data_IF_635115303832
#
_entry.id   IF_635115303832
#
_cell.length_a   1.000
_cell.length_b   1.000
_cell.length_c   1.000
_cell.angle_alpha   90.00
_cell.angle_beta   90.00
_cell.angle_gamma   90.00
#
_symmetry.space_group_name_H-M   'P 1'
#
loop_
_entity.id
_entity.type
_entity.pdbx_description
1 polymer ?
#
# COMPACT_ATOMS: atom_id res chain seq x y z
N UNK A 1 8.25 -11.82 -17.43
CA UNK A 1 9.49 -12.24 -18.51
C UNK A 1 9.85 -11.04 -19.49
N UNK A 2 8.79 -10.83 -19.80
CA UNK A 2 8.70 -9.41 -21.12
C UNK A 2 9.64 -7.91 -20.71
N UNK A 3 9.65 -8.09 -19.29
CA UNK A 3 10.65 -7.00 -19.29
C UNK A 3 11.81 -7.38 -18.78
N UNK A 4 12.45 -8.22 -18.54
CA UNK A 4 13.45 -8.77 -17.92
C UNK A 4 14.82 -8.35 -18.83
N UNK A 5 15.56 -7.78 -18.51
CA UNK A 5 16.82 -7.40 -19.06
C UNK A 5 18.10 -8.54 -19.48
N UNK A 6 17.84 -9.22 -19.24
CA UNK A 6 18.76 -10.82 -19.46
C UNK A 6 19.56 -10.96 -17.89
N UNK A 7 19.11 -12.16 -17.30
CA UNK A 7 19.50 -12.37 -15.87
C UNK A 7 18.47 -13.18 -15.45
N UNK A 8 18.96 -13.24 -14.22
CA UNK A 8 18.06 -13.84 -12.83
C UNK A 8 16.98 -12.79 -12.74
N UNK A 9 15.48 -13.34 -11.64
CA UNK A 9 14.80 -12.17 -11.33
C UNK A 9 14.60 -12.23 -9.54
N UNK A 10 14.75 -11.14 -9.31
CA UNK A 10 15.07 -11.05 -7.66
C UNK A 10 13.18 -10.33 -7.20
N UNK A 11 13.58 -10.78 -5.84
CA UNK A 11 13.16 -10.49 -4.61
C UNK A 11 13.40 -9.66 -3.86
N UNK A 12 13.44 -8.03 -3.92
CA UNK A 12 13.94 -7.22 -2.66
C UNK A 12 13.41 -6.86 -1.74
N UNK A 13 13.77 -7.69 -0.61
CA UNK A 13 13.46 -7.73 0.78
C UNK A 13 13.89 -6.49 1.30
N UNK A 14 13.38 -5.71 2.81
CA UNK A 14 14.56 -5.00 3.81
C UNK A 14 15.13 -6.16 4.79
N UNK A 15 14.46 -7.14 4.57
CA UNK A 15 15.01 -8.61 5.51
C UNK A 15 14.17 -8.85 5.83
N UNK A 16 14.70 -10.08 7.43
CA UNK A 16 13.43 -11.10 7.99
C UNK A 16 12.59 -10.24 8.97
N UNK A 17 12.84 -8.71 9.49
CA UNK A 17 12.81 -7.90 10.57
C UNK A 17 11.05 -7.42 10.06
N UNK A 18 11.09 -7.13 8.30
CA UNK A 18 9.81 -7.05 7.45
C UNK A 18 8.47 -7.62 8.22
N UNK A 19 7.67 -6.94 8.75
CA UNK A 19 6.40 -7.70 8.79
C UNK A 19 5.82 -8.75 7.90
N UNK A 20 5.85 -8.31 6.64
CA UNK A 20 5.82 -8.98 5.30
C UNK A 20 7.02 -9.67 4.79
N UNK A 21 7.47 -10.00 5.83
CA UNK A 21 8.89 -11.18 5.07
C UNK A 21 8.40 -12.02 4.51
N UNK A 22 7.79 -12.77 5.13
CA UNK A 22 6.90 -14.33 4.82
C UNK A 22 6.52 -14.50 3.37
N UNK A 23 5.28 -13.00 2.96
CA UNK A 23 5.03 -12.73 1.78
C UNK A 23 6.30 -12.50 0.42
N UNK A 24 6.91 -12.10 0.85
CA UNK A 24 8.22 -11.56 0.26
C UNK A 24 8.79 -12.85 -0.04
N UNK A 25 9.03 -13.93 0.64
CA UNK A 25 9.92 -15.37 0.56
C UNK A 25 8.61 -16.31 -0.44
N UNK A 26 7.54 -15.91 -0.05
CA UNK A 26 6.41 -16.86 -0.46
C UNK A 26 6.30 -16.01 -2.53
N UNK A 27 6.49 -15.00 -2.65
CA UNK A 27 6.35 -14.57 -3.67
C UNK A 27 7.48 -14.56 -4.73
N UNK A 28 8.54 -14.49 -3.94
CA UNK A 28 10.23 -15.17 -4.72
C UNK A 28 10.20 -16.70 -4.99
N UNK A 29 9.55 -17.12 -4.25
CA UNK A 29 9.35 -18.87 -4.66
C UNK A 29 8.41 -18.67 -5.82
N UNK A 30 7.04 -18.42 -5.09
CA UNK A 30 6.18 -18.70 -6.67
C UNK A 30 6.82 -17.85 -8.36
N UNK A 31 7.53 -16.68 -7.80
CA UNK A 31 7.79 -15.98 -9.38
C UNK A 31 9.08 -16.52 -9.62
N UNK A 32 9.96 -17.64 -9.49
CA UNK A 32 10.87 -18.31 -9.43
C UNK A 32 12.15 -17.32 -9.23
N UNK A 33 11.85 -16.89 -8.49
CA UNK A 33 13.14 -15.41 -7.84
C UNK A 33 13.58 -15.55 -7.06
N UNK A 34 14.94 -14.63 -7.47
CA UNK A 34 15.83 -14.67 -6.02
C UNK A 34 15.11 -13.96 -5.04
N UNK A 35 15.12 -13.97 -3.47
CA UNK A 35 14.82 -13.45 -2.69
C UNK A 35 16.41 -12.56 -2.07
N UNK A 36 16.12 -11.74 -1.41
CA UNK A 36 17.62 -11.18 -1.83
C UNK A 36 17.36 -9.62 -1.08
N UNK A 37 18.33 -9.23 -0.11
CA UNK A 37 18.74 -8.03 1.29
C UNK A 37 19.41 -7.23 -0.23
N UNK A 38 19.79 -6.13 0.23
CA UNK A 38 20.92 -4.92 -0.24
C UNK A 38 22.55 -5.41 0.08
N UNK A 39 22.46 -6.10 0.57
CA UNK A 39 24.20 -6.54 1.19
C UNK A 39 23.82 -7.89 -0.04
N UNK A 40 23.12 -8.32 -0.55
CA UNK A 40 22.84 -9.90 -1.66
C UNK A 40 23.28 -9.13 -3.09
N UNK A 41 23.21 -7.61 -3.37
CA UNK A 41 22.90 -7.07 -4.61
C UNK A 41 24.24 -5.63 -4.65
N UNK A 42 24.40 -5.76 -5.88
CA UNK A 42 25.93 -4.70 -6.22
C UNK A 42 26.19 -4.47 -7.96
N UNK A 43 25.77 -3.17 -7.65
CA UNK A 43 25.95 -2.45 -9.20
C UNK A 43 27.73 -2.42 -9.61
N UNK A 44 28.11 -3.17 -10.77
CA UNK A 44 28.95 -2.72 -11.27
C UNK A 44 28.85 -2.94 -12.87
N UNK A 45 29.45 -1.69 -13.48
CA UNK A 45 29.48 -1.07 -14.51
C UNK A 45 28.47 -1.05 -15.11
N UNK A 46 27.60 -0.35 -14.04
CA UNK A 46 25.81 -0.25 -15.11
C UNK A 46 24.86 -1.39 -15.11
N UNK A 47 25.38 -2.31 -14.51
CA UNK A 47 24.74 -3.99 -14.34
C UNK A 47 24.40 -4.27 -13.14
N UNK A 48 23.39 -4.81 -12.65
CA UNK A 48 22.98 -5.15 -11.39
C UNK A 48 23.49 -6.78 -10.96
N UNK A 49 24.14 -7.00 -9.98
CA UNK A 49 24.69 -8.60 -9.82
C UNK A 49 23.56 -8.93 -8.51
N UNK A 50 23.65 -10.40 -8.55
CA UNK A 50 22.89 -11.11 -7.28
C UNK A 50 24.64 -11.54 -6.61
N UNK A 51 25.35 -11.88 -5.74
CA UNK A 51 26.15 -11.86 -4.90
C UNK A 51 25.58 -13.35 -3.81
N UNK A 52 26.37 -14.37 -4.37
CA UNK A 52 25.88 -16.05 -3.41
C UNK A 52 27.02 -15.65 -2.95
N UNK A 53 27.16 -16.55 -1.88
CA UNK A 53 27.72 -16.88 -0.70
C UNK A 53 28.95 -17.52 -0.74
N UNK A 54 29.48 -18.04 -2.40
CA UNK A 54 30.62 -17.74 -3.39
C UNK A 54 31.11 -17.36 -3.48
N UNK A 55 30.76 -15.74 -3.25
CA UNK A 55 31.15 -14.29 -3.88
C UNK A 55 30.67 -14.43 -5.55
N UNK A 56 30.33 -15.38 -6.03
CA UNK A 56 30.45 -15.77 -7.59
C UNK A 56 29.02 -13.95 -8.04
N UNK A 57 29.36 -13.55 -8.44
CA UNK A 57 28.27 -12.66 -9.39
C UNK A 57 27.19 -13.19 -10.79
N UNK A 58 26.56 -12.93 -10.39
CA UNK A 58 24.82 -13.42 -10.96
C UNK A 58 24.20 -12.06 -11.47
N UNK A 59 24.36 -12.34 -13.07
CA UNK A 59 23.47 -10.85 -13.42
C UNK A 59 21.76 -11.04 -13.09
N UNK A 60 21.94 -9.87 -12.98
CA UNK A 60 20.38 -9.46 -12.04
C UNK A 60 19.21 -8.86 -13.73
N UNK A 61 18.26 -9.42 -14.20
CA UNK A 61 17.38 -8.60 -15.41
C UNK A 61 16.38 -7.65 -14.77
N UNK A 62 15.57 -8.65 -13.84
CA UNK A 62 14.72 -7.99 -13.18
C UNK A 62 14.76 -7.65 -11.27
N UNK A 63 14.22 -6.92 -11.04
CA UNK A 63 14.02 -7.06 -9.48
C UNK A 63 12.17 -6.83 -9.21
N UNK A 64 11.67 -7.29 -8.39
CA UNK A 64 10.41 -6.64 -7.81
C UNK A 64 10.73 -6.06 -6.18
N UNK A 65 10.68 -4.93 -5.86
CA UNK A 65 11.22 -4.33 -4.83
C UNK A 65 10.08 -4.39 -3.78
N UNK A 66 10.13 -4.39 -2.62
CA UNK A 66 9.71 -4.51 -1.31
C UNK A 66 10.26 -3.20 -0.31
N UNK A 67 10.45 -2.24 -1.15
CA UNK A 67 10.77 -1.08 -0.58
C UNK A 67 10.19 0.22 -0.76
N UNK A 68 10.46 0.59 -0.29
CA UNK A 68 9.32 2.39 -0.46
C UNK A 68 10.42 2.99 -1.52
N UNK A 69 10.10 4.17 -2.21
CA UNK A 69 11.16 4.69 -3.22
C UNK A 69 12.42 5.60 -2.56
N UNK A 70 12.12 6.23 -1.38
CA UNK A 70 13.13 6.60 -0.64
C UNK A 70 14.30 6.22 -0.45
N UNK A 71 13.93 4.74 0.23
CA UNK A 71 15.03 3.75 0.70
C UNK A 71 16.06 2.44 -0.92
N UNK A 72 15.63 2.97 -1.60
CA UNK A 72 15.40 2.40 -3.09
C UNK A 72 16.96 2.13 -2.99
N UNK A 73 17.62 3.48 -3.50
CA UNK A 73 19.19 3.44 -3.49
C UNK A 73 19.50 5.41 -2.77
N UNK A 74 20.67 4.93 -2.02
CA UNK A 74 21.37 6.00 -1.10
C UNK A 74 22.24 6.78 -2.19
N UNK A 75 21.84 6.31 -3.28
CA UNK A 75 22.92 7.54 -4.26
C UNK A 75 22.20 8.58 -4.76
N UNK A 76 20.42 8.40 -4.82
CA UNK A 76 19.60 9.08 -5.74
C UNK A 76 18.48 9.75 -4.37
N UNK A 77 18.39 8.93 -3.46
CA UNK A 77 17.43 9.31 -2.20
C UNK A 77 17.93 9.35 -1.09
N UNK A 78 17.12 8.59 0.36
CA UNK A 78 17.95 8.75 1.81
C UNK A 78 19.40 8.46 1.48
N UNK A 79 20.58 9.25 1.84
CA UNK A 79 22.24 8.79 1.61
C UNK A 79 21.83 8.15 3.16
N UNK A 80 21.05 7.62 3.75
CA UNK A 80 21.24 6.84 4.93
C UNK A 80 20.72 5.84 5.34
N UNK A 81 20.59 5.32 4.19
CA UNK A 81 19.77 3.99 3.55
C UNK A 81 20.38 2.58 3.75
N UNK A 82 19.76 2.29 4.17
CA UNK A 82 20.95 0.46 4.84
C UNK A 82 20.01 -0.64 4.24
N UNK A 83 19.05 -0.27 3.68
CA UNK A 83 18.35 -1.37 3.23
C UNK A 83 18.15 -1.22 1.44
N UNK A 84 18.60 -0.18 0.81
CA UNK A 84 18.69 0.33 -0.57
C UNK A 84 20.15 -0.52 -1.29
N UNK A 85 19.70 -0.26 -2.98
CA UNK A 85 21.15 -0.97 -3.45
C UNK A 85 21.72 0.57 -3.74
N UNK A 86 22.72 0.72 -3.77
CA UNK A 86 23.59 1.95 -4.36
C UNK A 86 23.69 1.87 -5.64
N UNK A 87 23.34 2.99 -6.37
CA UNK A 87 23.68 3.19 -7.87
C UNK A 87 22.53 1.98 -8.83
N UNK A 88 21.32 1.60 -8.02
CA UNK A 88 20.59 0.64 -8.93
C UNK A 88 19.72 1.41 -10.10
N UNK A 89 19.17 3.08 -9.40
CA UNK A 89 18.92 3.88 -10.29
C UNK A 89 19.50 4.32 -11.51
N UNK A 90 20.66 4.14 -11.25
CA UNK A 90 21.84 4.31 -12.47
C UNK A 90 21.22 3.02 -13.51
N UNK A 91 21.64 2.10 -13.13
CA UNK A 91 21.37 0.48 -13.58
C UNK A 91 20.04 0.48 -14.40
N UNK A 92 18.57 1.01 -13.87
CA UNK A 92 17.24 1.13 -14.33
C UNK A 92 17.61 2.14 -15.74
N UNK A 93 17.70 3.48 -15.22
CA UNK A 93 17.86 4.82 -16.19
C UNK A 93 18.51 3.98 -17.65
N UNK A 94 19.78 3.26 -17.22
CA UNK A 94 20.58 2.66 -18.63
C UNK A 94 19.80 1.45 -19.24
N UNK A 95 18.84 1.36 -19.02
CA UNK A 95 18.11 0.10 -19.20
C UNK A 95 18.67 -1.49 -18.93
N UNK A 96 19.44 -1.57 -18.07
CA UNK A 96 20.20 -2.73 -17.85
C UNK A 96 19.80 -3.72 -16.68
N UNK A 97 18.57 -2.85 -16.01
CA UNK A 97 17.79 -4.06 -15.00
C UNK A 97 16.14 -3.40 -14.92
N UNK A 98 15.27 -4.28 -15.02
CA UNK A 98 14.09 -3.83 -14.69
C UNK A 98 13.80 -3.51 -13.09
N UNK A 99 12.88 -2.42 -12.90
CA UNK A 99 12.46 -2.56 -11.08
C UNK A 99 10.70 -2.66 -11.82
N UNK A 100 10.23 -3.67 -10.86
CA UNK A 100 8.50 -3.60 -10.56
C UNK A 100 8.61 -3.77 -8.82
N UNK A 101 8.15 -2.71 -8.36
CA UNK A 101 7.31 -1.71 -9.00
C UNK A 101 7.79 -0.42 -9.65
N UNK A 102 7.75 0.73 -10.72
CA UNK A 102 8.39 1.56 -10.96
C UNK A 102 8.61 2.77 -10.34
N UNK A 103 9.79 3.04 -10.16
CA UNK A 103 10.07 4.50 -9.01
C UNK A 103 9.57 5.47 -9.45
N UNK A 104 8.51 6.46 -8.15
CA UNK A 104 7.82 7.24 -8.30
C UNK A 104 6.30 6.63 -7.75
N UNK A 105 6.06 5.02 -7.90
CA UNK A 105 4.53 5.07 -7.85
C UNK A 105 3.84 4.73 -6.61
N UNK A 106 4.72 5.36 -5.61
CA UNK A 106 4.35 5.79 -4.74
C UNK A 106 3.21 6.71 -4.39
N UNK A 107 3.43 7.66 -5.25
CA UNK A 107 2.31 8.41 -5.21
C UNK A 107 0.70 7.83 -5.12
N UNK A 108 0.78 6.78 -5.72
CA UNK A 108 -0.61 6.05 -5.75
C UNK A 108 -1.14 5.38 -4.36
N UNK A 109 0.01 5.48 -3.45
CA UNK A 109 -0.15 5.08 -2.02
C UNK A 109 -0.80 6.12 -1.18
N UNK A 110 -0.27 7.34 -1.62
CA UNK A 110 -0.93 8.73 -0.84
C UNK A 110 -2.50 9.23 -0.94
N UNK A 111 -2.95 8.27 0.07
CA UNK A 111 -4.26 8.32 0.50
C UNK A 111 -4.93 10.44 0.26
N UNK A 112 -4.21 11.07 -0.28
CA UNK A 112 -4.61 12.54 -0.69
C UNK A 112 -4.89 12.26 -2.33
N UNK A 113 -4.86 11.14 -3.08
CA UNK A 113 -4.79 10.66 -4.04
C UNK A 113 -6.14 9.97 -4.53
N UNK A 114 -6.66 9.56 -3.55
CA UNK A 114 -8.12 9.15 -3.16
C UNK A 114 -8.93 10.39 -3.46
N UNK A 115 -8.81 11.49 -3.05
CA UNK A 115 -9.66 12.37 -3.52
C UNK A 115 -9.63 13.04 -4.80
N UNK A 116 -9.05 12.63 -5.55
CA UNK A 116 -9.16 12.97 -7.10
C UNK A 116 -8.96 12.07 -7.99
N UNK A 117 -9.56 10.65 -7.85
CA UNK A 117 -9.67 9.38 -8.14
C UNK A 117 -11.02 9.84 -9.02
N UNK A 118 -11.98 10.37 -8.11
CA UNK A 118 -13.75 10.52 -8.96
C UNK A 118 -13.58 11.82 -10.02
N UNK A 119 -12.39 13.01 -9.95
CA UNK A 119 -12.36 13.90 -10.89
C UNK A 119 -11.41 13.52 -12.04
N UNK A 120 -10.71 12.69 -11.46
CA UNK A 120 -9.91 11.71 -12.52
C UNK A 120 -10.46 11.05 -13.50
N UNK A 121 -11.54 9.77 -12.89
CA UNK A 121 -12.41 9.73 -13.88
C UNK A 121 -13.15 10.32 -14.43
N UNK A 122 -14.02 11.52 -13.85
CA UNK A 122 -14.69 12.24 -15.21
C UNK A 122 -13.67 13.16 -16.19
N UNK A 123 -12.29 13.47 -15.96
CA UNK A 123 -11.59 14.60 -16.77
C UNK A 123 -10.94 13.42 -17.89
N UNK A 124 -10.69 12.60 -17.53
CA UNK A 124 -10.08 11.50 -18.31
C UNK A 124 -10.71 10.78 -19.28
N UNK A 125 -12.11 10.16 -18.58
CA UNK A 125 -12.62 8.91 -19.21
C UNK A 125 -13.89 9.83 -19.65
N UNK A 126 -14.00 10.73 -19.05
CA UNK A 126 -15.85 11.70 -19.35
C UNK A 126 -16.77 10.53 -19.15
N UNK A 127 -16.24 9.76 -17.62
CA UNK A 127 -17.73 8.91 -17.22
C UNK A 127 -17.61 9.57 -15.65
N UNK A 128 -19.07 9.36 -14.91
CA UNK A 128 -18.85 9.24 -13.75
C UNK A 128 -18.71 7.68 -13.00
N UNK A 129 -17.84 7.99 -11.79
CA UNK A 129 -17.34 6.76 -11.31
C UNK A 129 -18.66 6.11 -10.80
N UNK A 130 -18.41 4.45 -11.35
CA UNK A 130 -19.52 3.36 -10.70
C UNK A 130 -19.12 2.83 -9.34
N UNK A 131 -17.76 2.68 -8.65
CA UNK A 131 -17.85 2.87 -7.54
C UNK A 131 -17.94 4.00 -6.71
N UNK A 132 -18.89 3.84 -5.77
CA UNK A 132 -18.72 5.07 -4.82
C UNK A 132 -17.00 5.08 -3.98
N UNK A 133 -16.69 6.39 -3.70
CA UNK A 133 -15.76 6.72 -2.85
C UNK A 133 -15.98 7.08 -2.09
N UNK A 134 -15.43 7.10 -0.54
CA UNK A 134 -15.47 7.62 0.69
C UNK A 134 -15.95 9.13 0.47
N UNK A 135 -16.80 10.00 1.11
CA UNK A 135 -16.34 11.20 0.86
C UNK A 135 -15.28 11.80 2.01
N UNK A 136 -14.53 12.52 0.90
CA UNK A 136 -13.01 12.73 1.41
C UNK A 136 -12.92 14.29 1.24
N UNK A 137 -12.37 14.97 2.16
CA UNK A 137 -12.34 16.28 2.50
C UNK A 137 -10.37 16.38 2.24
N UNK A 138 -9.44 17.39 1.72
CA UNK A 138 -8.31 17.71 2.22
C UNK A 138 -7.96 19.03 2.59
N UNK A 139 -7.59 19.28 3.96
CA UNK A 139 -7.72 20.59 4.85
C UNK A 139 -6.48 21.50 3.94
N UNK A 140 -5.77 21.00 3.05
CA UNK A 140 -4.92 21.66 2.13
C UNK A 140 -6.15 22.93 1.63
N UNK A 141 -7.11 22.94 1.03
CA UNK A 141 -7.98 23.51 0.65
C UNK A 141 -8.97 24.14 2.22
N UNK A 142 -8.91 25.91 1.60
CA UNK A 142 -9.41 26.01 3.02
C UNK A 142 -11.06 26.01 3.11
N UNK A 143 -11.99 25.50 1.90
CA UNK A 143 -13.00 25.20 2.33
C UNK A 143 -13.52 24.17 2.91
N UNK A 144 -12.61 22.19 2.79
CA UNK A 144 -12.41 21.39 2.79
C UNK A 144 -11.99 21.73 4.49
N UNK A 145 -11.23 22.01 4.65
CA UNK A 145 -10.23 22.66 5.99
C UNK A 145 -11.46 23.24 7.10
N UNK A 146 -12.51 24.32 6.39
CA UNK A 146 -13.66 25.06 7.18
C UNK A 146 -14.80 23.68 7.71
N UNK A 147 -14.51 22.79 6.56
CA UNK A 147 -15.80 21.44 7.09
C UNK A 147 -15.22 20.74 8.05
N UNK A 148 -14.14 20.44 7.63
CA UNK A 148 -13.31 19.75 8.95
C UNK A 148 -13.29 19.70 9.97
N UNK A 149 -13.09 20.91 10.17
CA UNK A 149 -12.94 21.53 11.42
C UNK A 149 -14.63 21.75 12.53
N UNK A 150 -15.37 22.17 11.70
CA UNK A 150 -16.84 22.18 11.79
C UNK A 150 -17.03 20.85 12.47
N UNK A 151 -17.13 19.75 11.43
CA UNK A 151 -17.30 17.68 11.53
C UNK A 151 -16.47 17.17 12.24
N UNK A 152 -15.39 17.58 13.02
CA UNK A 152 -14.09 16.53 13.28
C UNK A 152 -14.36 15.74 14.11
N UNK A 153 -15.77 15.73 14.48
CA UNK A 153 -16.18 14.30 15.81
C UNK A 153 -17.00 13.18 14.93
N UNK A 154 -17.18 13.85 13.82
CA UNK A 154 -18.16 12.73 13.18
C UNK A 154 -17.03 12.31 11.51
N UNK A 155 -15.83 12.60 11.65
CA UNK A 155 -15.02 12.08 10.55
C UNK A 155 -13.77 11.48 10.66
N UNK A 156 -12.91 10.46 10.24
CA UNK A 156 -12.08 10.20 10.42
C UNK A 156 -10.67 10.86 9.72
N UNK A 157 -9.70 10.94 10.66
CA UNK A 157 -9.06 12.21 10.25
C UNK A 157 -7.30 10.57 9.95
N UNK A 158 -6.73 11.08 8.85
CA UNK A 158 -5.94 10.18 8.34
C UNK A 158 -4.76 11.08 8.19
N UNK A 159 -3.46 10.43 8.84
CA UNK A 159 -2.23 11.11 7.63
C UNK A 159 -1.99 10.45 6.54
N UNK A 160 -1.70 11.38 5.89
CA UNK A 160 -1.58 10.50 4.11
C UNK A 160 -0.63 9.66 3.97
N UNK A 161 0.83 9.70 4.32
CA UNK A 161 1.83 8.76 4.41
C UNK A 161 2.16 7.75 4.79
N UNK A 162 1.01 7.30 6.23
CA UNK A 162 0.82 6.42 7.24
C UNK A 162 0.64 4.81 6.85
N UNK A 163 0.98 3.95 6.85
CA UNK A 163 0.21 2.39 6.45
C UNK A 163 -0.25 1.82 7.42
N UNK A 164 -1.04 0.58 6.85
CA UNK A 164 -1.56 -0.49 8.31
C UNK A 164 -2.26 -0.20 9.28
N UNK A 165 -2.90 0.75 9.35
CA UNK A 165 -3.80 1.49 10.60
C UNK A 165 -3.50 2.46 11.08
N UNK A 166 -1.89 2.71 11.03
CA UNK A 166 -1.01 3.86 12.05
C UNK A 166 -1.71 5.49 11.67
N UNK A 167 -2.13 5.92 12.26
CA UNK A 167 -2.22 7.50 11.60
C UNK A 167 -3.84 7.40 11.53
N UNK A 168 -4.75 6.77 11.81
CA UNK A 168 -6.13 6.56 11.57
C UNK A 168 -6.35 6.97 13.10
N UNK A 169 -7.27 8.32 13.08
CA UNK A 169 -8.24 9.28 14.10
C UNK A 169 -9.42 8.95 13.53
N UNK A 170 -10.11 8.66 14.62
CA UNK A 170 -11.61 8.60 15.12
C UNK A 170 -12.07 9.96 15.29
N UNK A 171 -12.54 10.91 14.88
CA UNK A 171 -13.27 12.15 15.65
C UNK A 171 -14.32 12.05 17.01
N UNK A 172 -15.00 10.72 16.66
CA UNK A 172 -16.15 10.28 17.66
C UNK A 172 -15.34 9.49 19.17
N UNK A 173 -13.90 9.11 19.05
CA UNK A 173 -13.11 8.40 19.45
C UNK A 173 -12.38 9.47 20.51
N UNK A 174 -12.32 10.50 20.27
CA UNK A 174 -11.44 11.95 21.00
C UNK A 174 -11.84 13.03 21.92
N UNK A 175 -11.24 13.19 22.66
CA UNK A 175 -11.54 14.41 23.51
C UNK A 175 -11.99 15.43 22.90
N UNK A 176 -12.46 16.71 23.51
CA UNK A 176 -12.46 18.11 22.62
C UNK A 176 -10.98 18.69 23.09
N UNK A 177 -10.02 17.96 23.61
CA UNK A 177 -8.79 18.86 24.19
C UNK A 177 -7.83 18.31 22.62
N UNK A 178 -7.94 17.07 22.62
CA UNK A 178 -7.46 16.06 21.44
C UNK A 178 -8.12 16.82 20.18
N UNK A 179 -9.38 17.08 20.03
CA UNK A 179 -9.45 17.78 18.91
C UNK A 179 -9.24 18.99 18.50
N UNK A 180 -8.90 19.98 19.87
CA UNK A 180 -8.17 21.27 19.67
C UNK A 180 -6.89 20.85 19.29
N UNK A 181 -6.25 20.14 19.73
CA UNK A 181 -4.85 19.84 19.21
C UNK A 181 -4.24 19.67 17.87
N UNK A 182 -5.28 18.76 17.38
CA UNK A 182 -5.65 18.44 16.12
C UNK A 182 -5.92 19.15 15.31
N UNK A 183 -6.37 20.13 15.70
CA UNK A 183 -7.29 21.42 14.42
C UNK A 183 -5.68 22.19 14.54
N UNK A 184 -4.87 22.22 15.50
CA UNK A 184 -3.78 23.19 15.30
C UNK A 184 -3.06 22.63 14.74
N UNK A 185 -2.20 21.20 14.94
CA UNK A 185 -1.45 20.05 13.88
C UNK A 185 -1.98 20.57 12.08
N UNK A 186 -3.32 20.29 11.90
CA UNK A 186 -3.71 20.15 10.47
C UNK A 186 -3.37 21.71 10.10
N UNK A 187 -3.56 22.70 10.74
CA UNK A 187 -3.19 24.43 10.62
C UNK A 187 -2.02 24.23 10.20
N UNK A 188 -1.10 23.49 10.48
CA UNK A 188 0.23 23.99 10.38
C UNK A 188 0.80 23.22 9.56
N UNK A 189 0.50 21.86 9.21
CA UNK A 189 0.41 20.89 8.20
C UNK A 189 -0.47 20.06 6.97
N UNK A 190 -1.44 21.06 6.48
CA UNK A 190 -2.76 20.77 5.89
C UNK A 190 -2.65 19.90 4.99
N UNK A 191 -1.35 19.71 4.13
CA UNK A 191 -1.19 18.54 3.26
C UNK A 191 -0.89 17.19 4.32
N UNK A 192 -0.61 17.12 4.99
CA UNK A 192 -0.42 15.70 5.82
C UNK A 192 -1.58 14.88 6.12
N UNK A 193 -2.68 15.46 6.18
CA UNK A 193 -3.88 14.98 6.30
C UNK A 193 -4.87 14.78 5.37
N UNK A 194 -5.94 13.63 5.33
CA UNK A 194 -7.29 13.90 5.09
C UNK A 194 -8.14 13.35 6.24
N UNK A 195 -9.50 14.34 5.64
CA UNK A 195 -10.76 13.55 6.24
C UNK A 195 -11.76 13.01 5.48
N UNK A 196 -12.31 11.82 6.32
CA UNK A 196 -13.04 11.25 5.23
C UNK A 196 -14.20 10.97 6.27
N UNK A 197 -15.47 10.54 5.77
CA UNK A 197 -16.82 10.27 6.39
C UNK A 197 -16.45 8.81 7.16
N UNK A 198 -17.21 8.52 7.94
CA UNK A 198 -17.25 7.06 8.27
C UNK A 198 -18.07 6.22 7.42
N UNK A 199 -17.75 5.30 7.06
CA UNK A 199 -18.41 4.19 6.52
C UNK A 199 -18.39 3.25 7.36
N UNK A 200 -19.99 3.09 7.21
CA UNK A 200 -20.96 1.71 8.09
C UNK A 200 -20.34 0.84 7.24
N UNK A 201 -19.67 0.07 8.08
CA UNK A 201 -19.00 -1.29 7.50
C UNK A 201 -20.25 -2.84 7.64
N UNK A 202 -19.89 -3.40 6.64
CA UNK A 202 -21.17 -4.38 6.62
C UNK A 202 -20.66 -5.78 8.06
N UNK A 203 -21.29 -6.54 8.59
CA UNK A 203 -21.38 -7.00 9.58
C UNK A 203 -21.80 -8.36 8.97
N UNK A 204 -20.27 -9.43 8.77
CA UNK A 204 -20.37 -10.64 8.85
C UNK A 204 -19.96 -12.16 9.91
N UNK A 205 -20.97 -12.72 9.83
CA UNK A 205 -20.99 -14.17 10.74
C UNK A 205 -19.24 -14.52 10.80
N UNK A 206 -18.57 -14.14 12.06
CA UNK A 206 -17.24 -15.30 11.71
C UNK A 206 -17.40 -16.35 13.05
N UNK A 207 -16.62 -16.97 12.95
CA UNK A 207 -16.38 -18.14 13.86
C UNK A 207 -15.11 -17.88 15.00
N UNK A 208 -16.03 -17.16 16.21
CA UNK A 208 -15.17 -16.40 17.18
C UNK A 208 -15.21 -17.73 18.48
N UNK A 209 -14.36 -17.96 18.99
CA UNK A 209 -14.52 -19.06 20.08
C UNK A 209 -15.13 -20.16 19.99
N UNK A 210 -15.10 -21.00 18.85
CA UNK A 210 -16.30 -22.04 18.63
C UNK A 210 -17.91 -21.29 18.60
N UNK A 211 -18.12 -20.24 18.21
CA UNK A 211 -19.44 -19.61 18.24
C UNK A 211 -19.23 -18.68 17.27
N UNK A 212 -20.59 -18.22 16.02
CA UNK A 212 -20.99 -17.36 14.96
C UNK A 212 -20.82 -15.87 15.93
N UNK A 213 -20.47 -15.15 15.84
CA UNK A 213 -20.68 -13.70 16.27
C UNK A 213 -19.74 -12.53 14.40
N UNK A 214 -21.06 -11.34 14.99
CA UNK A 214 -20.84 -10.41 13.51
C UNK A 214 -19.84 -9.99 14.00
N UNK A 215 -18.72 -9.19 12.95
CA UNK A 215 -17.83 -8.17 13.25
C UNK A 215 -17.91 -7.50 11.63
N UNK A 216 -17.82 -6.46 12.23
CA UNK A 216 -17.27 -5.39 10.31
C UNK A 216 -16.14 -5.79 9.96
N UNK A 217 -16.27 -5.99 8.52
CA UNK A 217 -15.74 -6.72 7.45
C UNK A 217 -15.77 -5.32 6.28
N UNK A 218 -14.49 -5.26 5.23
CA UNK A 218 -14.57 -4.94 4.42
C UNK A 218 -13.62 -6.23 2.81
N UNK A 219 -14.16 -5.85 1.65
CA UNK A 219 -13.70 -6.23 0.96
C UNK A 219 -12.56 -5.86 -0.09
N UNK A 220 -11.26 -6.96 -0.46
CA UNK A 220 -10.68 -6.30 -0.91
C UNK A 220 -10.21 -7.48 -2.38
N UNK A 221 -11.02 -6.34 -3.60
CA UNK A 221 -10.75 -7.11 -5.21
C UNK A 221 -9.62 -7.07 -5.45
N UNK A 222 -8.55 -7.71 -6.19
CA UNK A 222 -7.82 -7.63 -7.06
C UNK A 222 -7.85 -7.56 -9.02
N UNK A 223 -7.51 -6.31 -9.57
CA UNK A 223 -7.60 -6.18 -10.29
C UNK A 223 -6.07 -5.84 -11.41
N UNK A 224 -5.88 -6.35 -11.95
CA UNK A 224 -4.19 -5.97 -12.81
C UNK A 224 -4.50 -5.52 -14.34
N UNK A 225 -4.09 -4.36 -14.84
CA UNK A 225 -4.37 -3.61 -15.82
C UNK A 225 -3.07 -4.02 -16.49
N UNK A 226 -3.12 -4.23 -17.28
CA UNK A 226 -1.83 -4.54 -18.72
C UNK A 226 -2.97 -3.96 -20.33
N UNK A 227 -2.28 -4.56 -21.10
CA UNK A 227 -3.05 -4.45 -22.14
C UNK A 227 -4.69 -5.03 -22.20
N UNK A 228 -5.23 -6.12 -21.24
CA UNK A 228 -6.62 -6.23 -20.88
C UNK A 228 -6.56 -6.04 -19.53
N UNK A 229 -7.57 -5.89 -19.11
CA UNK A 229 -8.24 -5.29 -17.54
C UNK A 229 -8.54 -7.16 -17.21
N UNK A 230 -7.74 -7.44 -16.13
CA UNK A 230 -8.26 -9.03 -15.58
C UNK A 230 -7.95 -8.87 -13.87
N UNK A 231 -9.55 -9.48 -13.68
CA UNK A 231 -9.30 -9.37 -11.98
C UNK A 231 -9.41 -10.62 -11.85
N UNK A 232 -9.20 -10.67 -10.67
CA UNK A 232 -9.03 -11.92 -9.73
C UNK A 232 -10.55 -12.65 -9.32
N UNK A 233 -10.54 -14.15 -9.88
CA UNK A 233 -11.49 -14.71 -9.26
C UNK A 233 -11.46 -15.33 -7.90
N UNK A 234 -12.10 -14.19 -7.21
CA UNK A 234 -12.30 -13.73 -5.84
C UNK A 234 -11.75 -12.53 -4.63
N UNK A 235 -11.33 -12.51 -3.88
CA UNK A 235 -10.98 -12.16 -3.29
C UNK A 235 -10.70 -12.10 -1.86
N UNK A 236 -10.47 -10.80 -0.86
CA UNK A 236 -9.70 -11.15 0.28
C UNK A 236 -11.09 -10.32 1.07
N UNK A 237 -11.71 -11.26 2.00
CA UNK A 237 -12.73 -10.33 2.71
C UNK A 237 -11.97 -10.58 3.89
N UNK A 238 -11.60 -8.84 4.95
CA UNK A 238 -11.00 -8.63 6.08
C UNK A 238 -12.01 -8.58 7.14
N UNK A 239 -11.97 -8.92 8.22
CA UNK A 239 -12.69 -8.74 9.59
C UNK A 239 -12.00 -8.30 10.74
N UNK A 240 -12.25 -7.31 11.59
CA UNK A 240 -12.34 -6.88 12.77
C UNK A 240 -12.33 -7.71 13.89
N UNK A 241 -11.19 -7.90 14.74
CA UNK A 241 -10.99 -9.06 15.77
C UNK A 241 -11.89 -8.54 17.35
N UNK A 242 -12.50 -7.38 17.28
CA UNK A 242 -13.41 -6.65 18.36
C UNK A 242 -14.53 -6.76 17.61
N UNK A 243 -15.45 -7.18 18.08
CA UNK A 243 -16.97 -6.24 17.89
C UNK A 243 -17.28 -4.92 17.58
N UNK A 244 -17.68 -4.59 16.99
CA UNK A 244 -17.64 -3.07 16.55
C UNK A 244 -16.93 -1.89 15.99
N UNK A 245 -15.98 -2.73 15.75
CA UNK A 245 -14.28 -2.09 15.91
C UNK A 245 -14.49 -2.45 14.27
N UNK A 246 -13.92 -0.72 13.68
CA UNK A 246 -14.04 -0.34 12.46
C UNK A 246 -12.13 -1.19 11.93
N UNK A 247 -11.15 -1.27 12.72
CA UNK A 247 -10.16 -1.80 12.32
C UNK A 247 -9.94 -3.12 11.45
N UNK A 248 -9.91 -3.22 10.17
CA UNK A 248 -9.99 -4.72 9.95
C UNK A 248 -8.44 -5.03 9.55
N UNK A 249 -7.87 -4.49 9.88
CA UNK A 249 -6.34 -4.39 9.21
C UNK A 249 -5.88 -5.61 9.60
N UNK A 250 -5.14 -6.57 8.97
CA UNK A 250 -4.09 -7.87 9.99
C UNK A 250 -3.46 -7.41 10.86
N UNK A 251 -2.89 -6.51 10.47
CA UNK A 251 -1.19 -5.89 11.33
C UNK A 251 -2.07 -5.59 12.49
N UNK A 252 -3.53 -5.60 12.88
CA UNK A 252 -3.93 -4.54 14.19
C UNK A 252 -4.51 -5.95 14.71
N UNK A 253 -4.28 -7.34 14.46
CA UNK A 253 -5.33 -8.43 15.01
C UNK A 253 -6.60 -8.60 14.27
N UNK A 254 -6.89 -7.83 12.96
CA UNK A 254 -7.66 -8.15 12.25
C UNK A 254 -7.57 -9.82 11.37
N UNK A 255 -8.72 -10.59 11.54
CA UNK A 255 -8.63 -11.80 10.66
C UNK A 255 -9.28 -12.05 9.33
N UNK A 256 -9.35 -13.07 8.57
CA UNK A 256 -9.37 -12.70 6.78
C UNK A 256 -10.50 -13.80 6.90
N UNK A 257 -11.29 -13.73 5.71
CA UNK A 257 -12.18 -15.12 4.98
C UNK A 257 -11.52 -15.36 3.41
N UNK A 258 -11.24 -16.61 2.87
CA UNK A 258 -11.84 -16.73 1.44
C UNK A 258 -12.32 -16.13 1.15
N UNK A 259 -12.65 -15.35 0.01
CA UNK A 259 -14.25 -14.73 -0.84
C UNK A 259 -13.92 -15.86 -2.14
N UNK A 260 -15.59 -16.47 -2.39
CA UNK A 260 -15.41 -16.98 -3.44
C UNK A 260 -16.80 -15.97 -4.46
N UNK A 261 -16.65 -16.51 -5.63
CA UNK A 261 -17.48 -16.04 -6.50
C UNK A 261 -18.47 -16.92 -7.10
N UNK A 262 -19.59 -17.36 -6.25
CA UNK A 262 -20.40 -18.36 -7.20
C UNK A 262 -21.63 -17.24 -7.94
N UNK A 263 -21.27 -18.45 -9.23
CA UNK A 263 -22.26 -18.23 -10.45
C UNK A 263 -23.42 -18.38 -10.24
N UNK A 264 -24.14 -17.77 -10.91
CA UNK A 264 -25.95 -18.19 -10.61
C UNK A 264 -25.84 -19.91 -11.02
N UNK A 265 -26.90 -20.39 -10.08
CA UNK A 265 -26.80 -22.04 -10.55
C UNK A 265 -27.61 -22.11 -11.87
N UNK A 266 -26.94 -23.04 -12.54
CA UNK A 266 -27.82 -23.64 -14.17
C UNK A 266 -28.66 -23.97 -13.81
#
# INVERSE_FOLDING_TARGET
>A
NHVNCGGINVVLTPGRYNSAYYEHSYLAKEADARLATSADLEVEGGKLYFKNYNGQKIRVGAVYRRLDDDFLDPLEFRGDSLIGVAGITSAYRAGNVAIMNAIGNGVADDKGIYYFVPKMIRYYLGEEPILKNAPTYLPYYDEDKKYVFENMEKLVIKDVAEAGGYGVMFGSKMSREEIANLKNIISEEPRRFIAQELIEFYDIECLIDGKLAPRKSDFRAYVIKGESIRLFNGGLTRYALEAGNYLVNSSQGGGFKDTWIVGEPK
#
